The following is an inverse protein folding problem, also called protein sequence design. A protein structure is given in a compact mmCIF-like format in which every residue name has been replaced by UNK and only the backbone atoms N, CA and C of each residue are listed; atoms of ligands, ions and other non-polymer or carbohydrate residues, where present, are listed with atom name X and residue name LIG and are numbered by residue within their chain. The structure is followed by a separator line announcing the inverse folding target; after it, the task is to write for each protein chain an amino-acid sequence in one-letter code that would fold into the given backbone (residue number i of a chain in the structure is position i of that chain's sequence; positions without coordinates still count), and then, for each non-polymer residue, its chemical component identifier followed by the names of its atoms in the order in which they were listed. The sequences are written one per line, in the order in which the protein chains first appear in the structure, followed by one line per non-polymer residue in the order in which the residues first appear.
data_IF_554980846976
#
_entry.id   IF_554980846976
#
_cell.length_a   1.000
_cell.length_b   1.000
_cell.length_c   1.000
_cell.angle_alpha   90.00
_cell.angle_beta   90.00
_cell.angle_gamma   90.00
#
_symmetry.space_group_name_H-M   'P 1'
#
loop_
_entity.id
_entity.type
_entity.pdbx_description
1 polymer ?
#
# COMPACT_ATOMS: atom_id res chain seq x y z
N UNK A 1 -5.29 60.01 30.02
CA UNK A 1 -4.94 58.24 31.12
C UNK A 1 -6.13 57.31 30.51
N UNK A 2 -7.63 57.43 30.60
CA UNK A 2 -8.28 56.35 30.26
C UNK A 2 -8.28 55.49 28.56
N UNK A 3 -7.55 56.88 27.62
CA UNK A 3 -7.41 56.02 26.59
C UNK A 3 -6.30 54.98 26.73
N UNK A 4 -5.08 55.40 27.67
CA UNK A 4 -3.84 54.19 27.68
C UNK A 4 -4.61 53.10 28.15
N UNK A 5 -5.27 53.28 29.09
CA UNK A 5 -5.82 51.96 30.21
C UNK A 5 -6.52 50.61 29.28
N UNK A 6 -7.18 51.64 28.10
CA UNK A 6 -7.88 50.64 26.88
C UNK A 6 -6.82 50.13 26.11
N UNK A 7 -6.12 50.61 25.71
CA UNK A 7 -4.96 50.25 24.69
C UNK A 7 -4.08 49.25 25.48
N UNK A 8 -3.96 49.12 26.68
CA UNK A 8 -3.41 48.05 27.69
C UNK A 8 -3.95 47.18 28.05
N UNK A 9 -5.34 46.96 28.02
CA UNK A 9 -6.32 45.93 28.02
C UNK A 9 -6.32 44.91 27.18
N UNK A 10 -6.75 45.85 25.64
CA UNK A 10 -6.56 45.05 24.88
C UNK A 10 -5.34 44.43 24.25
N UNK A 11 -4.52 45.16 24.12
CA UNK A 11 -3.00 44.05 24.46
C UNK A 11 -3.17 42.90 25.21
N UNK A 12 -3.34 43.23 26.32
CA UNK A 12 -3.82 42.08 27.13
C UNK A 12 -4.88 40.82 26.84
N UNK A 13 -5.50 41.29 26.47
CA UNK A 13 -6.62 40.28 25.84
C UNK A 13 -5.84 39.70 24.37
N UNK A 14 -5.16 40.47 24.00
CA UNK A 14 -4.66 39.76 22.67
C UNK A 14 -3.47 38.33 22.58
N UNK A 15 -2.77 39.04 23.96
CA UNK A 15 -1.23 38.16 24.63
C UNK A 15 -2.17 37.15 24.96
N UNK A 16 -3.08 37.10 25.94
CA UNK A 16 -3.75 35.99 26.27
C UNK A 16 -4.57 34.62 25.28
N UNK A 17 -5.13 35.53 24.51
CA UNK A 17 -5.87 34.76 23.11
C UNK A 17 -4.89 34.18 22.33
N UNK A 18 -4.00 34.73 21.97
CA UNK A 18 -2.80 33.76 21.32
C UNK A 18 -1.84 32.94 22.09
N UNK A 19 -1.67 33.11 23.80
CA UNK A 19 -1.21 31.85 24.66
C UNK A 19 -2.07 30.83 23.92
N UNK A 20 -3.34 30.66 24.55
CA UNK A 20 -4.39 29.93 24.24
C UNK A 20 -4.60 29.02 23.34
N UNK A 21 -4.51 30.00 21.48
CA UNK A 21 -4.45 29.18 20.73
C UNK A 21 -2.83 28.44 20.88
N UNK A 22 -2.22 29.13 21.44
CA UNK A 22 -0.63 28.40 21.11
C UNK A 22 -0.56 27.21 21.69
N UNK A 23 -1.48 26.87 23.00
CA UNK A 23 -1.38 25.74 24.29
C UNK A 23 -2.79 25.00 23.65
N UNK A 24 -3.18 25.10 22.73
CA UNK A 24 -4.24 24.08 22.34
C UNK A 24 -3.52 23.59 20.68
N UNK A 25 -2.76 24.16 20.11
CA UNK A 25 -2.06 23.65 19.21
C UNK A 25 -0.92 22.56 19.42
N UNK A 26 -0.52 22.60 20.90
CA UNK A 26 0.49 22.06 21.52
C UNK A 26 -0.02 20.58 22.28
N UNK A 27 -1.75 20.72 22.68
CA UNK A 27 -2.05 19.58 23.30
C UNK A 27 -2.83 18.07 21.90
N UNK A 28 -2.53 19.22 20.79
CA UNK A 28 -3.10 17.89 19.53
C UNK A 28 -2.10 17.43 19.20
N UNK A 29 -1.02 18.31 19.06
CA UNK A 29 0.30 17.62 18.12
C UNK A 29 0.72 16.32 19.30
N UNK A 30 0.71 16.38 20.41
CA UNK A 30 1.24 15.25 20.76
C UNK A 30 0.30 13.88 20.82
N UNK A 31 -0.77 13.63 20.62
CA UNK A 31 -1.51 12.65 19.77
C UNK A 31 -1.63 11.83 18.40
N UNK A 32 -0.97 12.98 17.62
CA UNK A 32 -0.64 12.79 16.13
C UNK A 32 0.98 12.29 16.48
N UNK A 33 1.62 12.46 17.37
CA UNK A 33 2.96 11.96 17.49
C UNK A 33 3.06 10.39 17.98
N UNK A 34 1.75 9.90 18.50
CA UNK A 34 1.45 8.20 19.06
C UNK A 34 0.86 7.88 18.17
N UNK A 35 0.60 8.06 16.41
CA UNK A 35 0.03 7.50 15.79
C UNK A 35 1.41 6.81 14.67
N UNK A 36 0.60 5.91 13.96
CA UNK A 36 2.41 5.50 12.71
C UNK A 36 2.50 5.97 12.30
N UNK A 37 3.75 5.96 11.94
CA UNK A 37 4.22 7.25 11.12
C UNK A 37 4.49 6.34 9.89
N UNK A 38 4.16 5.11 9.59
CA UNK A 38 4.00 4.26 8.03
C UNK A 38 2.59 3.85 8.34
N UNK A 39 1.49 3.59 7.27
CA UNK A 39 0.19 2.64 7.10
C UNK A 39 0.59 2.12 6.04
N UNK A 40 -0.41 0.40 6.08
CA UNK A 40 -1.43 0.13 4.97
C UNK A 40 -2.18 -0.25 5.07
N UNK A 41 -2.79 -0.08 3.98
CA UNK A 41 -4.36 -0.71 3.84
C UNK A 41 -4.29 -2.17 3.31
N UNK A 42 -4.24 -3.17 4.40
CA UNK A 42 -4.74 -4.68 3.81
C UNK A 42 -6.41 -5.04 3.10
N UNK A 43 -6.59 -5.28 2.38
CA UNK A 43 -7.79 -5.68 1.65
C UNK A 43 -7.59 -7.33 0.64
N UNK A 44 -8.89 -7.89 1.09
CA UNK A 44 -9.05 -9.18 -0.42
C UNK A 44 -9.20 -9.07 -1.53
N UNK A 45 -8.64 -9.02 -2.32
CA UNK A 45 -8.24 -8.77 -3.79
C UNK A 45 -9.49 -9.68 -4.54
N UNK A 46 -10.26 -10.62 -3.88
CA UNK A 46 -11.33 -11.06 -4.43
C UNK A 46 -12.58 -10.15 -4.86
N UNK A 47 -12.50 -8.39 -4.13
CA UNK A 47 -13.35 -7.65 -4.48
C UNK A 47 -12.61 -6.86 -5.80
N UNK A 48 -13.50 -6.63 -6.79
CA UNK A 48 -13.02 -5.93 -7.96
C UNK A 48 -13.34 -4.00 -7.28
N UNK A 49 -11.58 -4.19 -6.65
CA UNK A 49 -11.41 -2.30 -6.36
C UNK A 49 -10.95 -1.90 -7.46
N UNK A 50 -11.44 -0.63 -7.77
CA UNK A 50 -10.99 0.03 -9.12
C UNK A 50 -10.08 0.84 -9.24
N UNK A 51 -9.74 1.02 -7.98
CA UNK A 51 -8.79 1.89 -6.95
C UNK A 51 -7.46 1.26 -6.22
N UNK A 52 -7.13 -0.27 -6.92
CA UNK A 52 -6.18 -1.22 -6.37
C UNK A 52 -4.85 -0.48 -5.73
N UNK A 53 -4.18 0.43 -7.23
CA UNK A 53 -3.15 1.07 -6.86
C UNK A 53 -2.82 2.14 -6.07
N UNK A 54 -4.31 2.52 -5.44
CA UNK A 54 -4.28 3.64 -4.52
C UNK A 54 -3.86 3.01 -3.14
N UNK A 55 -5.03 2.05 -2.77
CA UNK A 55 -5.14 1.33 -1.97
C UNK A 55 -3.74 0.15 -1.02
N UNK A 56 -3.35 -0.11 -2.54
CA UNK A 56 -1.93 -1.62 -2.12
C UNK A 56 -0.64 -0.61 -2.27
N UNK A 57 -0.61 0.54 -1.67
CA UNK A 57 0.53 1.26 -1.08
C UNK A 57 1.09 1.35 0.11
N UNK A 58 1.94 2.14 0.45
CA UNK A 58 2.39 1.89 1.52
C UNK A 58 2.17 3.87 1.72
N UNK A 59 1.50 4.44 3.23
CA UNK A 59 1.43 5.88 3.24
C UNK A 59 2.50 6.34 4.53
N UNK A 60 3.10 7.08 4.38
CA UNK A 60 4.06 7.87 5.18
C UNK A 60 3.06 9.04 6.05
N UNK A 61 3.33 9.11 7.12
CA UNK A 61 3.24 10.12 7.48
C UNK A 61 3.49 11.75 7.54
N UNK A 62 2.95 12.48 7.11
CA UNK A 62 3.43 14.10 6.86
C UNK A 62 3.22 14.86 7.70
N UNK A 63 3.60 15.93 8.06
CA UNK A 63 3.32 17.09 8.99
C UNK A 63 2.57 17.85 8.62
N UNK A 64 1.65 17.78 7.66
CA UNK A 64 0.63 18.35 7.02
C UNK A 64 -0.75 18.13 7.46
N UNK A 65 -1.28 18.70 8.88
CA UNK A 65 -2.89 18.59 9.34
C UNK A 65 -3.88 18.78 8.40
N UNK A 66 -5.31 17.84 7.89
CA UNK A 66 -5.85 18.23 7.03
C UNK A 66 -7.65 18.14 8.41
N UNK A 67 -8.25 19.48 8.59
CA UNK A 67 -9.20 19.00 9.22
C UNK A 67 -9.16 17.95 10.71
N UNK A 68 -7.64 18.35 11.52
CA UNK A 68 -7.66 18.18 12.66
C UNK A 68 -7.47 16.70 12.40
N UNK A 69 -6.92 15.99 11.00
CA UNK A 69 -6.12 14.81 10.94
C UNK A 69 -5.02 14.41 10.17
N UNK A 70 -3.75 14.11 10.47
CA UNK A 70 -2.72 13.83 9.62
C UNK A 70 -2.80 13.71 8.65
N UNK A 71 -2.26 14.13 7.70
CA UNK A 71 -2.32 13.83 5.89
C UNK A 71 -1.20 12.29 5.75
N UNK A 72 -1.80 11.17 5.10
CA UNK A 72 -0.92 10.33 4.66
C UNK A 72 -0.20 10.38 3.43
N UNK A 73 0.75 10.59 2.97
CA UNK A 73 1.28 10.54 1.08
C UNK A 73 1.26 9.21 1.09
N UNK A 74 1.10 8.88 -0.09
CA UNK A 74 1.66 7.52 -0.97
C UNK A 74 2.97 7.63 -1.47
N UNK A 75 3.84 6.65 -0.72
CA UNK A 75 5.35 6.30 -0.73
C UNK A 75 5.53 6.95 -2.21
N UNK A 76 4.83 6.00 -3.05
CA UNK A 76 5.45 6.10 -4.52
C UNK A 76 4.98 7.57 -5.06
N UNK A 77 4.18 8.37 -4.50
CA UNK A 77 3.23 9.59 -4.86
C UNK A 77 1.82 9.04 -5.41
N UNK A 78 1.64 10.05 -6.32
CA UNK A 78 0.17 9.64 -6.83
C UNK A 78 -1.56 9.64 -6.17
N UNK A 79 -0.98 9.37 -4.94
CA UNK A 79 -2.09 9.45 -3.51
C UNK A 79 -2.20 9.95 -2.14
N UNK A 80 -3.06 10.53 -1.50
CA UNK A 80 -2.88 10.91 0.13
C UNK A 80 -3.96 10.44 0.42
N UNK A 81 -3.66 9.90 1.68
CA UNK A 81 -4.97 9.53 2.71
C UNK A 81 -5.41 10.80 3.58
N UNK A 82 -6.69 11.33 3.90
CA UNK A 82 -6.41 12.64 4.49
C UNK A 82 -7.70 12.84 5.29
N UNK A 83 -8.44 13.04 5.88
CA UNK A 83 -9.61 13.71 6.36
C UNK A 83 -10.01 14.84 5.26
N UNK A 84 -10.98 14.50 4.61
CA UNK A 84 -11.37 15.67 3.43
C UNK A 84 -12.52 16.80 4.05
N UNK A 85 -13.19 16.15 4.92
CA UNK A 85 -14.35 17.16 5.43
C UNK A 85 -14.47 16.38 7.20
N UNK A 86 -15.72 16.90 7.85
CA UNK A 86 -15.99 16.51 9.43
C UNK A 86 -15.71 15.36 9.50
N UNK A 87 -16.12 14.46 8.91
CA UNK A 87 -16.27 12.68 9.06
C UNK A 87 -15.78 12.08 7.89
N UNK A 88 -15.06 12.46 7.13
CA UNK A 88 -14.99 11.86 5.88
C UNK A 88 -13.28 11.53 5.19
N UNK A 89 -13.43 10.22 5.60
CA UNK A 89 -11.91 10.03 5.28
C UNK A 89 -11.75 9.91 3.94
N UNK A 90 -11.04 10.22 2.86
CA UNK A 90 -10.75 9.89 1.50
C UNK A 90 -9.51 9.53 0.83
N UNK A 91 -9.25 8.98 -0.41
CA UNK A 91 -8.26 9.16 -0.85
C UNK A 91 -8.10 9.50 -1.75
N UNK A 92 -6.98 10.77 -2.37
CA UNK A 92 -6.70 11.69 -3.49
C UNK A 92 -5.58 11.72 -3.75
N UNK A 93 -5.44 12.11 -5.36
CA UNK A 93 -4.08 12.73 -5.84
C UNK A 93 -3.63 13.94 -5.26
N UNK A 94 -4.24 14.85 -5.46
CA UNK A 94 -4.18 15.75 -4.02
C UNK A 94 -5.15 16.44 -2.97
N UNK A 95 -4.30 16.83 -2.45
CA UNK A 95 -5.64 17.20 -1.04
C UNK A 95 -6.17 18.48 -1.47
N UNK A 96 -5.74 19.30 -2.67
CA UNK A 96 -6.37 20.15 -3.34
C UNK A 96 -7.37 20.13 -4.27
N UNK A 97 -7.28 18.62 -4.88
CA UNK A 97 -8.16 18.34 -6.57
C UNK A 97 -9.56 17.85 -5.75
N UNK A 98 -10.98 18.62 -6.33
CA UNK A 98 -12.29 18.22 -5.55
C UNK A 98 -12.64 17.50 -5.46
N UNK A 99 -13.69 16.81 -6.63
CA UNK A 99 -14.70 15.16 -5.77
C UNK A 99 -13.49 14.00 -6.16
N UNK A 100 -12.36 14.36 -6.60
CA UNK A 100 -11.87 12.96 -7.03
C UNK A 100 -11.67 11.44 -5.83
N UNK A 101 -12.59 11.70 -4.89
CA UNK A 101 -12.49 10.82 -3.22
C UNK A 101 -13.43 9.35 -4.38
N UNK A 102 -12.80 8.65 -4.80
CA UNK A 102 -13.47 7.47 -5.36
C UNK A 102 -13.40 6.30 -4.04
N UNK A 103 -12.44 6.23 -2.97
CA UNK A 103 -12.86 5.31 -1.95
C UNK A 103 -12.75 6.12 -0.84
N UNK A 104 -13.61 6.06 0.35
CA UNK A 104 -13.74 6.68 1.71
C UNK A 104 -13.94 5.76 2.49
N UNK A 105 -14.26 6.79 3.77
CA UNK A 105 -14.67 5.97 5.06
C UNK A 105 -15.05 6.93 6.24
N UNK A 106 -16.66 6.58 6.96
CA UNK A 106 -16.63 7.71 7.60
C UNK A 106 -16.23 7.83 8.91
N UNK A 107 -15.68 8.20 9.57
CA UNK A 107 -15.36 8.80 10.86
C UNK A 107 -16.16 9.14 11.84
N UNK A 108 -15.60 8.94 13.45
CA UNK A 108 -16.08 9.11 14.40
C UNK A 108 -16.28 10.68 14.79
N UNK A 109 -17.45 11.80 13.88
CA UNK A 109 -17.11 13.60 14.41
C UNK A 109 -16.72 13.56 15.77
N UNK A 110 -17.63 13.24 16.68
CA UNK A 110 -17.10 13.13 18.04
C UNK A 110 -15.50 12.58 18.86
N UNK A 111 -15.08 11.45 17.99
CA UNK A 111 -13.66 11.33 18.21
C UNK A 111 -12.98 12.37 17.22
N UNK A 112 -13.10 12.32 16.61
CA UNK A 112 -12.36 13.56 15.69
C UNK A 112 -11.96 14.94 15.85
N UNK A 113 -13.05 15.62 17.07
CA UNK A 113 -13.33 16.64 17.72
C UNK A 113 -12.81 16.49 18.68
N UNK A 114 -12.40 15.30 19.90
CA UNK A 114 -12.23 14.66 20.90
C UNK A 114 -10.81 14.11 20.99
N UNK A 115 -9.57 14.32 20.63
CA UNK A 115 -8.52 13.43 20.14
C UNK A 115 -7.98 12.73 21.39
N UNK A 116 -8.54 13.20 23.11
CA UNK A 116 -8.18 12.83 24.03
C UNK A 116 -8.58 11.31 24.22
N UNK A 117 -9.58 11.31 23.33
CA UNK A 117 -10.96 9.57 23.57
C UNK A 117 -10.14 8.80 22.82
N UNK A 118 -9.72 8.80 22.12
CA UNK A 118 -9.24 7.81 21.02
C UNK A 118 -7.68 7.89 21.43
N UNK A 119 -7.33 8.54 22.06
CA UNK A 119 -5.28 8.55 22.54
C UNK A 119 -4.82 7.07 23.00
N UNK A 120 -5.96 6.29 23.48
CA UNK A 120 -5.47 4.69 24.65
C UNK A 120 -5.70 3.94 23.37
N UNK A 121 -6.41 4.13 22.50
CA UNK A 121 -6.63 3.33 21.37
C UNK A 121 -5.68 2.94 19.97
N UNK A 122 -4.82 4.44 19.98
CA UNK A 122 -3.54 4.72 18.63
C UNK A 122 -2.79 3.94 19.03
N UNK A 123 -2.47 3.10 17.69
CA UNK A 123 -0.81 2.18 17.72
C UNK A 123 -1.30 1.26 18.29
N UNK A 124 -2.42 0.31 18.43
CA UNK A 124 -2.78 -0.72 18.59
C UNK A 124 -2.85 -1.93 17.38
N UNK A 125 -2.41 -2.88 17.31
CA UNK A 125 -2.44 -4.11 16.49
C UNK A 125 -3.88 -3.78 15.39
N UNK A 126 -5.17 -3.13 15.90
CA UNK A 126 -6.53 -3.30 15.83
C UNK A 126 -6.82 -1.81 15.38
N UNK A 127 -6.46 -0.94 15.97
CA UNK A 127 -6.33 0.48 15.91
C UNK A 127 -5.54 1.58 15.92
N UNK A 128 -4.57 1.19 14.08
CA UNK A 128 -3.67 1.46 14.32
C UNK A 128 -3.30 3.30 14.16
N UNK A 129 -4.81 3.99 13.33
CA UNK A 129 -5.30 5.28 13.47
C UNK A 129 -6.24 5.83 15.00
N UNK A 130 -6.40 4.74 15.71
CA UNK A 130 -7.21 5.11 16.65
C UNK A 130 -8.26 4.64 16.52
N UNK A 131 -9.53 4.77 17.59
CA UNK A 131 -10.83 4.10 17.30
C UNK A 131 -11.26 5.12 16.01
N UNK A 132 -10.83 6.07 15.56
CA UNK A 132 -11.44 7.34 14.28
C UNK A 132 -12.23 6.75 13.41
N UNK A 133 -12.50 5.55 13.02
CA UNK A 133 -13.32 5.17 12.17
C UNK A 133 -14.87 4.25 12.42
N UNK A 134 -16.04 4.83 11.63
CA UNK A 134 -16.72 3.36 11.49
C UNK A 134 -17.77 3.35 10.58
N UNK A 135 -18.21 2.19 10.45
CA UNK A 135 -18.68 1.79 9.42
C UNK A 135 -17.88 0.54 8.17
N UNK A 136 -18.27 0.69 7.16
CA UNK A 136 -17.23 0.11 6.16
C UNK A 136 -16.37 0.61 4.93
N UNK A 137 -15.42 0.82 4.66
CA UNK A 137 -15.03 1.47 3.32
C UNK A 137 -15.59 1.44 2.47
N UNK A 138 -15.66 2.07 1.61
CA UNK A 138 -16.47 1.88 -0.12
C UNK A 138 -16.20 2.97 -0.75
N UNK A 139 -16.93 2.34 -1.83
CA UNK A 139 -17.51 3.87 -3.00
C UNK A 139 -18.77 3.46 -3.48
N UNK A 140 -18.68 4.77 -4.51
CA UNK A 140 -20.21 4.87 -5.16
C UNK A 140 -19.72 4.22 -6.70
N UNK A 141 -20.68 3.31 -7.23
CA UNK A 141 -20.59 3.23 -8.63
C UNK A 141 -22.16 3.26 -9.22
N UNK A 142 -22.18 4.18 -10.02
CA UNK A 142 -23.73 4.32 -10.71
C UNK A 142 -24.51 4.62 -9.50
N UNK A 143 -24.10 5.88 -8.28
CA UNK A 143 -25.43 5.67 -7.15
C UNK A 143 -25.32 4.68 -6.45
N UNK A 144 -24.83 3.19 -6.82
CA UNK A 144 -24.91 2.22 -5.43
C UNK A 144 -23.52 2.27 -4.99
N UNK A 145 -23.46 2.36 -3.78
CA UNK A 145 -22.55 2.28 -2.59
C UNK A 145 -22.06 0.67 -2.85
N UNK A 146 -20.65 0.37 -2.70
CA UNK A 146 -20.13 -0.72 -2.88
C UNK A 146 -18.81 -0.84 -1.70
N UNK A 147 -19.26 -1.45 -0.63
CA UNK A 147 -18.32 -2.01 1.03
C UNK A 147 -17.19 -2.71 0.58
N UNK A 148 -16.04 -2.00 0.55
CA UNK A 148 -14.75 -3.09 1.01
C UNK A 148 -14.05 -3.47 2.24
N UNK A 149 -13.94 -4.79 2.34
CA UNK A 149 -13.61 -5.31 3.66
C UNK A 149 -11.97 -4.66 3.29
N UNK A 150 -11.60 -3.89 4.23
CA UNK A 150 -9.89 -3.25 4.95
C UNK A 150 -10.01 -2.96 6.07
N UNK A 151 -8.78 -3.39 5.84
CA UNK A 151 -7.85 -3.08 7.28
C UNK A 151 -6.72 -2.01 7.33
N UNK A 152 -6.99 -1.63 8.34
CA UNK A 152 -5.47 -0.06 8.59
C UNK A 152 -4.42 -1.29 9.24
N UNK A 153 -3.33 -1.45 8.96
CA UNK A 153 -2.03 -1.77 9.97
C UNK A 153 -0.76 -0.85 10.19
N UNK A 154 -0.66 -0.50 11.12
CA UNK A 154 1.00 0.23 11.59
C UNK A 154 1.98 -0.68 10.85
N UNK A 155 3.24 -0.31 9.49
CA UNK A 155 4.14 -0.52 8.80
C UNK A 155 5.47 -0.20 9.91
N UNK A 156 6.48 -1.05 9.45
CA UNK A 156 7.70 -0.68 10.09
C UNK A 156 8.14 0.17 8.58
N UNK A 157 9.28 0.98 9.08
CA UNK A 157 10.48 2.14 8.01
C UNK A 157 10.88 1.04 6.75
N UNK A 158 11.07 -0.45 7.16
CA UNK A 158 11.46 -1.33 6.35
C UNK A 158 10.61 -1.79 5.37
N UNK A 159 9.41 -1.66 5.55
CA UNK A 159 8.55 -2.38 4.92
C UNK A 159 7.95 -1.08 3.88
N UNK A 160 8.11 -1.17 2.70
CA UNK A 160 7.98 -0.54 1.35
C UNK A 160 8.12 -1.58 -0.06
N UNK A 161 7.40 -0.72 -1.25
CA UNK A 161 7.42 -1.13 -2.10
C UNK A 161 8.89 -1.54 -3.13
N UNK A 162 8.71 -2.40 -3.13
CA UNK A 162 10.13 -2.72 -4.54
C UNK A 162 10.02 -2.13 -5.06
N UNK A 163 9.21 -1.78 -6.36
CA UNK A 163 9.35 -1.34 -7.45
C UNK A 163 9.98 -2.55 -8.61
N UNK A 164 11.59 -2.55 -7.89
CA UNK A 164 12.06 -3.63 -8.81
C UNK A 164 10.99 -5.04 -9.17
N UNK A 165 10.23 -4.75 -8.16
CA UNK A 165 9.39 -6.53 -7.67
C UNK A 165 10.27 -7.92 -7.06
N UNK A 166 11.77 -7.30 -6.75
CA UNK A 166 12.34 -8.69 -6.44
C UNK A 166 12.50 -8.37 -4.83
N UNK A 167 12.21 -9.39 -3.90
CA UNK A 167 11.84 -9.80 -2.81
C UNK A 167 12.47 -10.91 -2.06
N UNK A 168 12.82 -10.89 -0.90
CA UNK A 168 13.80 -11.53 -0.23
C UNK A 168 12.62 -12.14 1.07
N UNK A 169 13.17 -13.66 1.47
CA UNK A 169 12.86 -13.81 2.81
C UNK A 169 14.13 -13.08 3.90
N UNK A 170 13.56 -12.69 4.97
CA UNK A 170 14.81 -12.21 5.98
C UNK A 170 15.57 -13.09 6.67
N UNK A 171 15.35 -14.38 6.72
CA UNK A 171 15.84 -15.16 7.49
C UNK A 171 16.07 -16.36 6.67
N UNK A 172 17.35 -17.10 7.46
CA UNK A 172 17.46 -18.40 6.82
C UNK A 172 16.54 -19.25 6.89
N UNK A 173 16.06 -20.13 5.81
CA UNK A 173 14.27 -20.87 5.74
C UNK A 173 15.32 -22.25 5.20
N UNK A 174 15.28 -23.37 6.32
CA UNK A 174 15.89 -24.70 6.01
C UNK A 174 14.62 -25.21 5.47
N UNK A 175 14.32 -26.60 4.77
CA UNK A 175 13.51 -27.40 4.37
C UNK A 175 14.04 -28.69 5.06
N UNK A 176 13.01 -29.23 6.16
CA UNK A 176 13.58 -30.27 6.53
C UNK A 176 14.63 -30.68 7.15
N UNK A 177 14.76 -29.31 8.19
CA UNK A 177 16.01 -28.82 9.07
C UNK A 177 16.99 -29.43 8.36
N UNK A 178 17.61 -29.59 6.89
CA UNK A 178 18.90 -29.80 6.24
C UNK A 178 19.48 -28.77 5.04
N UNK A 179 18.09 -28.56 4.23
CA UNK A 179 18.29 -28.22 3.16
C UNK A 179 17.71 -26.72 3.40
N UNK A 180 18.92 -25.70 3.23
CA UNK A 180 19.10 -24.22 3.14
C UNK A 180 17.57 -23.80 1.65
N UNK A 181 16.79 -23.26 1.49
CA UNK A 181 16.06 -23.29 0.21
C UNK A 181 15.95 -21.77 0.27
N UNK A 182 16.34 -21.09 1.28
CA UNK A 182 16.52 -19.46 1.24
C UNK A 182 17.43 -19.04 1.95
N UNK A 183 18.53 -18.04 1.67
CA UNK A 183 19.39 -17.58 2.31
C UNK A 183 19.42 -16.22 2.13
N UNK A 184 19.01 -15.06 2.69
CA UNK A 184 18.71 -14.04 2.42
C UNK A 184 20.01 -12.74 2.11
N UNK A 185 21.05 -14.04 2.24
CA UNK A 185 22.42 -12.67 1.61
C UNK A 185 22.39 -13.22 0.08
N UNK A 186 21.94 -14.59 -0.22
CA UNK A 186 22.39 -15.30 -1.87
C UNK A 186 21.15 -15.12 -2.23
N UNK A 187 19.67 -15.08 -2.17
CA UNK A 187 18.36 -15.81 -2.84
C UNK A 187 17.86 -14.91 -2.65
N UNK A 188 16.87 -14.69 -3.06
CA UNK A 188 15.59 -13.96 -4.08
C UNK A 188 14.52 -14.55 -4.70
N UNK A 189 13.68 -13.50 -5.20
CA UNK A 189 12.63 -14.11 -5.72
C UNK A 189 12.06 -12.94 -6.79
N UNK A 190 11.88 -13.19 -8.08
CA UNK A 190 11.72 -12.34 -9.64
C UNK A 190 10.58 -12.53 -9.61
N UNK A 191 9.82 -11.62 -9.70
CA UNK A 191 8.22 -12.35 -10.14
C UNK A 191 8.39 -12.37 -11.45
N UNK A 192 7.58 -13.54 -11.73
CA UNK A 192 7.52 -13.95 -13.23
C UNK A 192 6.06 -12.84 -14.01
N UNK A 193 6.83 -12.54 -15.29
CA UNK A 193 5.77 -11.55 -16.19
C UNK A 193 4.94 -12.54 -16.26
N UNK A 194 3.74 -12.15 -16.43
CA UNK A 194 2.30 -12.25 -16.64
C UNK A 194 1.69 -13.69 -15.94
N UNK A 195 2.17 -13.88 -14.99
CA UNK A 195 1.49 -15.12 -14.16
C UNK A 195 1.17 -14.73 -12.93
N UNK A 196 -0.34 -15.02 -12.81
CA UNK A 196 -0.92 -14.44 -11.80
C UNK A 196 -2.03 -15.31 -10.68
N UNK A 197 -2.06 -15.50 -9.65
CA UNK A 197 -3.16 -15.68 -8.89
C UNK A 197 -3.82 -15.10 -7.79
N UNK A 198 -5.13 -15.17 -7.80
CA UNK A 198 -6.08 -14.65 -7.82
C UNK A 198 -5.61 -12.87 -7.60
N UNK A 199 -5.07 -12.27 -9.04
CA UNK A 199 -5.02 -10.80 -9.03
C UNK A 199 -3.34 -10.67 -8.56
N UNK A 200 -2.30 -11.34 -7.95
CA UNK A 200 -1.14 -11.13 -7.26
C UNK A 200 -0.24 -12.15 -8.15
N UNK A 201 1.06 -11.24 -8.11
CA UNK A 201 1.83 -11.78 -8.89
C UNK A 201 2.61 -13.16 -8.25
N UNK A 202 2.67 -13.64 -8.86
CA UNK A 202 3.71 -15.03 -8.62
C UNK A 202 5.01 -14.84 -8.83
N UNK A 203 5.87 -15.17 -7.99
CA UNK A 203 7.37 -15.31 -7.60
C UNK A 203 8.18 -16.24 -7.70
N UNK A 204 9.08 -16.08 -8.75
CA UNK A 204 9.93 -17.82 -9.13
C UNK A 204 11.21 -17.07 -8.30
N UNK A 205 11.55 -18.34 -6.98
CA UNK A 205 12.94 -18.45 -7.12
C UNK A 205 14.36 -18.35 -7.52
N UNK A 206 15.11 -17.50 -7.24
CA UNK A 206 16.72 -17.12 -8.05
C UNK A 206 17.09 -18.30 -8.72
N UNK A 207 17.44 -19.42 -7.95
CA UNK A 207 17.76 -20.18 -8.09
C UNK A 207 17.02 -21.76 -8.56
N UNK A 208 16.19 -21.45 -9.44
CA UNK A 208 14.73 -22.61 -9.96
C UNK A 208 15.15 -23.78 -9.87
N UNK A 209 16.15 -24.10 -10.65
CA UNK A 209 17.07 -25.32 -10.82
C UNK A 209 16.83 -26.16 -10.17
N UNK A 210 17.34 -25.83 -8.56
CA UNK A 210 17.48 -26.58 -7.91
C UNK A 210 16.49 -26.70 -6.56
N UNK A 211 15.88 -25.41 -6.54
CA UNK A 211 14.69 -25.38 -5.76
C UNK A 211 13.18 -25.85 -6.03
N UNK A 212 12.90 -25.43 -7.24
CA UNK A 212 11.67 -25.54 -7.87
C UNK A 212 10.20 -24.91 -7.01
N UNK A 213 11.15 -24.10 -6.57
CA UNK A 213 9.95 -23.17 -5.28
C UNK A 213 9.05 -22.16 -5.97
N UNK A 214 7.99 -21.09 -5.64
CA UNK A 214 7.37 -20.09 -5.90
C UNK A 214 7.42 -19.59 -4.79
N UNK A 215 7.04 -18.03 -5.27
CA UNK A 215 6.14 -17.67 -3.92
C UNK A 215 5.07 -17.07 -4.54
N UNK A 216 4.07 -17.25 -3.80
CA UNK A 216 2.44 -17.18 -4.55
C UNK A 216 1.33 -17.16 -3.13
N UNK A 217 0.40 -16.45 -3.87
CA UNK A 217 -0.82 -16.64 -3.22
C UNK A 217 -1.77 -17.06 -3.46
N UNK A 218 -2.38 -17.98 -2.12
CA UNK A 218 -3.66 -18.69 -2.97
C UNK A 218 -5.12 -19.16 -1.48
N UNK A 219 -5.80 -18.91 -1.84
CA UNK A 219 -6.82 -19.23 -0.64
C UNK A 219 -6.65 -18.58 0.42
N UNK A 220 -6.05 -17.28 0.43
CA UNK A 220 -6.32 -16.22 1.94
C UNK A 220 -4.76 -16.57 2.30
N UNK A 221 -3.70 -17.44 1.77
CA UNK A 221 -2.97 -17.24 2.65
C UNK A 221 -1.21 -17.25 1.25
N UNK A 222 -0.35 -16.04 1.52
CA UNK A 222 1.16 -16.44 1.11
C UNK A 222 1.77 -17.26 1.31
N UNK A 223 2.54 -18.27 -0.05
CA UNK A 223 2.57 -19.69 0.08
C UNK A 223 4.07 -19.25 -0.34
N UNK A 224 5.06 -20.42 -0.22
CA UNK A 224 6.13 -20.58 -0.01
C UNK A 224 6.22 -21.90 -0.88
N UNK A 225 6.00 -22.49 -1.97
CA UNK A 225 6.16 -23.94 -2.20
C UNK A 225 6.10 -24.45 -3.71
N UNK A 226 6.02 -25.64 -4.37
CA UNK A 226 6.49 -25.89 -5.72
C UNK A 226 5.26 -25.48 -6.84
N UNK A 227 4.21 -25.08 -6.56
CA UNK A 227 2.70 -25.33 -7.59
C UNK A 227 1.96 -24.06 -7.22
N UNK A 228 2.13 -23.03 -7.68
CA UNK A 228 0.94 -21.70 -8.06
C UNK A 228 -0.56 -22.10 -7.84
N UNK A 229 -0.53 -22.92 -8.83
CA UNK A 229 -2.25 -23.44 -9.14
C UNK A 229 -2.31 -24.58 -7.96
N UNK A 230 -1.68 -24.88 -6.99
CA UNK A 230 -1.96 -25.86 -5.57
C UNK A 230 -1.71 -25.01 -4.50
N UNK A 231 -2.74 -25.78 -3.32
CA UNK A 231 -2.63 -24.95 -1.91
C UNK A 231 -1.24 -26.03 -1.23
N UNK A 232 -0.12 -26.65 -2.21
CA UNK A 232 0.76 -27.25 -1.46
C UNK A 232 1.60 -26.09 -1.30
N UNK A 233 2.01 -25.88 0.01
CA UNK A 233 2.99 -25.20 0.57
C UNK A 233 3.90 -25.77 1.78
N UNK A 234 5.44 -25.48 1.87
CA UNK A 234 6.33 -25.57 2.66
C UNK A 234 5.94 -24.56 3.86
N UNK A 235 5.65 -23.26 3.35
CA UNK A 235 5.85 -22.33 4.37
C UNK A 235 4.42 -21.10 3.70
N UNK A 236 3.69 -21.13 4.57
CA UNK A 236 2.46 -19.88 4.75
C UNK A 236 1.96 -18.96 5.48
N UNK A 237 1.72 -17.92 5.46
CA UNK A 237 1.52 -16.76 6.03
C UNK A 237 -0.44 -16.35 5.51
N UNK A 238 -0.68 -16.42 6.94
CA UNK A 238 -2.33 -15.69 6.22
C UNK A 238 -2.40 -14.22 6.13
N UNK A 239 -2.79 -13.68 5.17
CA UNK A 239 -2.20 -12.57 4.45
C UNK A 239 -3.10 -12.30 3.97
N UNK A 240 -3.63 -10.75 3.62
CA UNK A 240 -4.45 -10.70 2.20
C UNK A 240 -3.74 -9.35 0.84
N UNK A 241 -2.09 -9.24 2.05
CA UNK A 241 -1.58 -7.96 1.42
C UNK A 241 -1.77 -8.32 -0.24
N UNK A 242 -1.21 -7.29 -1.77
CA UNK A 242 -1.57 -7.89 -2.69
C UNK A 242 0.14 -8.06 -2.81
N UNK A 243 0.98 -7.52 -2.19
CA UNK A 243 2.52 -8.07 -2.42
C UNK A 243 2.58 -8.81 -1.35
N UNK A 244 4.22 -9.71 -1.53
CA UNK A 244 4.62 -10.35 -0.19
C UNK A 244 5.34 -9.39 1.10
N UNK A 245 6.20 -8.76 0.27
CA UNK A 245 6.43 -7.44 0.68
C UNK A 245 5.67 -6.55 1.75
N UNK A 246 4.32 -6.72 1.91
CA UNK A 246 3.69 -6.30 2.65
C UNK A 246 2.49 -7.30 3.30
N UNK A 247 3.16 -8.72 3.35
CA UNK A 247 2.42 -9.54 4.55
C UNK A 247 3.41 -9.25 5.63
N UNK A 248 2.23 -8.82 6.90
CA UNK A 248 2.76 -8.44 8.19
C UNK A 248 2.60 -9.62 9.17
N UNK A 249 1.61 -10.67 8.73
CA UNK A 249 1.39 -12.02 9.14
C UNK A 249 2.77 -12.78 9.26
N UNK A 250 3.17 -13.59 10.53
CA UNK A 250 4.19 -14.50 10.51
C UNK A 250 4.07 -15.39 10.08
N UNK A 251 4.84 -15.95 9.37
CA UNK A 251 5.30 -17.38 8.31
C UNK A 251 5.15 -18.44 9.17
N UNK A 252 4.57 -19.27 8.74
CA UNK A 252 4.87 -20.72 9.45
C UNK A 252 5.26 -21.75 8.61
N UNK A 253 5.95 -22.48 9.05
CA UNK A 253 5.98 -24.24 8.88
C UNK A 253 5.36 -25.41 9.09
N UNK A 254 5.77 -26.25 8.36
CA UNK A 254 4.71 -28.06 8.54
C UNK A 254 6.02 -28.81 9.23
N UNK A 255 5.91 -28.91 10.73
CA UNK A 255 7.18 -29.67 11.39
C UNK A 255 5.96 -30.73 11.93
N UNK A 256 6.29 -31.77 11.82
CA UNK A 256 5.78 -33.05 12.10
C UNK A 256 4.04 -33.10 11.96
N UNK A 257 3.59 -32.40 11.01
CA UNK A 257 1.79 -32.16 10.24
C UNK A 257 1.25 -31.00 10.90
N UNK A 258 2.66 -30.00 12.37
CA UNK A 258 1.70 -28.50 12.76
C UNK A 258 2.45 -27.62 11.90
N UNK A 259 1.47 -26.61 11.95
CA UNK A 259 2.35 -25.14 11.86
C UNK A 259 2.88 -24.50 13.21
N UNK A 260 4.58 -24.52 12.71
CA UNK A 260 4.71 -23.64 13.70
C UNK A 260 5.28 -22.21 12.88
N UNK A 261 5.24 -21.37 14.29
CA UNK A 261 5.65 -20.02 13.56
C UNK A 261 7.38 -19.79 13.36
N UNK A 262 7.40 -18.67 12.21
CA UNK A 262 9.02 -18.40 11.66
C UNK A 262 9.26 -17.10 11.93
N UNK A 263 10.20 -17.10 12.61
CA UNK A 263 10.81 -15.87 12.46
C UNK A 263 11.35 -14.82 11.37
N UNK A 264 10.26 -14.93 10.18
CA UNK A 264 10.31 -14.55 8.84
C UNK A 264 9.47 -13.76 8.40
N UNK A 265 10.17 -12.32 7.55
CA UNK A 265 9.08 -11.59 7.29
C UNK A 265 9.71 -11.64 5.56
N UNK A 266 8.82 -11.12 4.50
CA UNK A 266 9.22 -10.68 3.23
C UNK A 266 9.42 -9.29 2.91
N UNK A 267 10.74 -8.58 2.01
CA UNK A 267 10.60 -7.48 2.38
C UNK A 267 11.87 -6.98 0.85
N UNK A 268 11.91 -6.22 0.95
CA UNK A 268 13.19 -5.52 -0.81
C UNK A 268 14.18 -6.33 -0.58
N UNK A 269 14.83 -7.07 -2.02
CA UNK A 269 15.87 -7.72 -1.44
C UNK A 269 16.81 -6.71 -1.01
N UNK A 270 16.95 -5.59 -1.65
CA UNK A 270 18.36 -4.32 -1.89
C UNK A 270 19.43 -4.69 -2.14
N UNK A 271 20.56 -3.97 -2.19
CA UNK A 271 21.97 -3.99 -2.31
C UNK A 271 22.77 -4.17 -0.88
N UNK A 272 23.79 -5.15 -0.56
CA UNK A 272 24.77 -5.06 1.09
C UNK A 272 26.07 -4.37 0.36
N UNK A 273 26.56 -3.39 1.07
CA UNK A 273 28.04 -2.66 0.91
C UNK A 273 27.86 -1.30 -0.03
N UNK A 274 26.64 -0.84 -0.51
CA UNK A 274 26.76 -0.08 -2.17
C UNK A 274 26.34 1.42 -1.22
N UNK A 275 26.41 1.38 0.31
CA UNK A 275 26.18 2.48 0.88
C UNK A 275 26.60 4.14 0.18
N UNK A 276 27.87 4.41 -0.70
CA UNK A 276 28.42 4.65 -1.06
C UNK A 276 28.30 5.55 -2.17
N UNK A 277 27.28 4.65 -3.45
CA UNK A 277 26.89 4.93 -4.69
C UNK A 277 25.59 4.76 -5.53
N UNK A 278 24.61 4.16 -4.53
CA UNK A 278 23.60 3.61 -4.90
C UNK A 278 22.91 4.96 -4.45
N UNK A 279 22.35 5.63 -3.12
CA UNK A 279 21.78 6.09 -2.72
C UNK A 279 22.46 7.82 -3.03
N UNK A 280 23.74 8.04 -2.78
CA UNK A 280 23.97 9.24 -3.13
C UNK A 280 24.28 9.48 -5.06
N UNK A 281 24.12 8.65 -6.16
CA UNK A 281 24.45 9.10 -7.65
C UNK A 281 23.59 8.25 -8.38
N UNK A 282 22.62 7.10 -7.86
CA UNK A 282 22.11 6.11 -8.98
C UNK A 282 20.79 5.90 -8.71
N UNK A 283 20.12 5.99 -7.59
CA UNK A 283 18.63 6.27 -6.99
C UNK A 283 17.80 7.54 -7.38
N UNK A 284 17.26 7.51 -8.40
CA UNK A 284 16.52 8.38 -8.81
C UNK A 284 15.11 8.71 -7.94
N UNK A 285 15.02 7.51 -7.05
CA UNK A 285 13.95 7.34 -6.18
C UNK A 285 14.08 7.49 -4.66
N UNK A 286 13.41 7.64 -3.74
CA UNK A 286 13.94 7.59 -2.62
C UNK A 286 14.47 6.42 -1.89
N UNK A 287 15.95 6.41 -1.28
CA UNK A 287 16.83 5.72 -0.60
C UNK A 287 15.81 5.32 1.09
N UNK A 288 16.11 3.82 0.91
CA UNK A 288 16.22 3.72 2.38
C UNK A 288 16.73 2.72 2.63
N UNK A 289 16.78 2.41 3.94
CA UNK A 289 17.76 1.12 4.04
C UNK A 289 17.09 -0.11 5.14
N UNK A 290 17.15 -1.41 4.05
CA UNK A 290 15.97 -2.44 4.77
C UNK A 290 16.60 -2.80 6.57
N UNK A 291 16.10 -4.19 6.64
CA UNK A 291 16.24 -5.00 7.93
C UNK A 291 18.03 -5.46 7.88
N UNK A 292 18.33 -5.84 6.66
CA UNK A 292 19.70 -6.26 6.31
C UNK A 292 20.72 -5.43 6.03
N UNK A 293 20.96 -4.19 6.68
CA UNK A 293 21.24 -3.25 6.23
C UNK A 293 21.82 -2.85 4.61
N UNK A 294 20.70 -3.71 3.57
CA UNK A 294 20.86 -2.64 2.45
C UNK A 294 19.86 -2.01 1.62
N UNK A 295 20.28 -1.33 0.68
CA UNK A 295 20.03 -0.29 0.26
C UNK A 295 18.62 -0.42 -1.06
N UNK A 296 17.69 0.32 -0.80
CA UNK A 296 16.72 -0.13 -1.42
C UNK A 296 16.45 1.18 -2.28
N UNK A 297 16.33 1.40 -3.31
CA UNK A 297 15.66 2.53 -4.12
C UNK A 297 14.29 2.06 -4.49
N UNK A 298 13.48 2.71 -4.12
CA UNK A 298 11.85 3.07 -3.89
C UNK A 298 11.81 4.40 -5.44
N UNK A 299 10.74 3.52 -6.28
CA UNK A 299 10.62 4.30 -7.39
C UNK A 299 9.60 4.73 -7.11
N UNK A 300 9.28 6.14 -7.67
CA UNK A 300 8.19 6.90 -8.23
C UNK A 300 7.20 6.46 -9.08
N UNK A 301 5.82 6.71 -8.78
CA UNK A 301 4.69 5.75 -9.77
C UNK A 301 5.22 6.18 -11.28
N UNK A 302 4.95 5.04 -12.14
CA UNK A 302 5.49 5.11 -13.12
C UNK A 302 7.11 4.57 -13.78
N UNK A 303 7.69 4.48 -12.97
CA UNK A 303 9.57 4.07 -12.89
C UNK A 303 9.72 2.90 -12.02
N UNK A 304 10.48 2.40 -12.75
CA UNK A 304 10.92 0.76 -12.10
C UNK A 304 12.14 0.51 -12.10
N UNK A 305 13.26 -0.37 -11.99
CA UNK A 305 14.49 -0.30 -11.92
C UNK A 305 14.87 -0.82 -10.27
N UNK A 306 16.06 -1.10 -10.00
CA UNK A 306 16.57 -1.61 -8.86
C UNK A 306 16.99 0.54 -8.39
N UNK A 307 17.16 1.41 -9.26
CA UNK A 307 17.90 2.30 -9.17
C UNK A 307 16.71 3.58 -9.59
N UNK A 308 15.30 3.32 -10.04
CA UNK A 308 14.43 4.05 -10.98
C UNK A 308 14.99 4.85 -11.89
N UNK A 309 15.59 4.01 -12.89
CA UNK A 309 16.16 4.76 -13.96
C UNK A 309 14.82 4.47 -15.08
N UNK A 310 14.31 3.05 -15.20
CA UNK A 310 13.70 2.83 -16.20
C UNK A 310 11.92 3.65 -16.10
N UNK A 311 11.52 4.83 -16.80
CA UNK A 311 10.24 5.21 -16.73
C UNK A 311 9.43 3.68 -17.57
N UNK A 312 8.41 3.47 -16.63
CA UNK A 312 7.61 2.66 -17.25
C UNK A 312 7.07 2.86 -17.98
N UNK A 313 6.63 2.91 -19.57
CA UNK A 313 5.47 3.40 -20.58
C UNK A 313 4.68 2.33 -19.97
N UNK A 314 3.72 3.38 -18.86
CA UNK A 314 2.21 3.04 -18.90
C UNK A 314 1.71 2.40 -19.98
N UNK A 315 1.43 1.87 -20.70
CA UNK A 315 0.88 1.39 -22.06
C UNK A 315 -0.64 1.22 -21.40
N UNK A 316 -1.14 2.16 -21.35
CA UNK A 316 -2.93 2.58 -21.45
C UNK A 316 -3.19 1.78 -22.58
N UNK A 317 -4.19 0.28 -22.39
CA UNK A 317 -5.02 0.17 -23.27
C UNK A 317 -5.49 1.22 -23.73
N UNK A 318 -5.44 1.01 -25.43
CA UNK A 318 -5.43 2.49 -26.20
C UNK A 318 -6.78 2.60 -26.07
N UNK A 319 -7.97 3.50 -26.50
CA UNK A 319 -8.89 4.13 -26.37
C UNK A 319 -9.20 3.77 -27.64
N UNK A 320 -10.43 2.89 -27.71
CA UNK A 320 -11.18 2.42 -28.80
C UNK A 320 -12.22 3.50 -29.08
N UNK A 321 -11.70 3.72 -30.18
CA UNK A 321 -12.82 4.74 -30.35
C UNK A 321 -13.46 4.00 -32.03
N UNK A 322 -14.41 3.62 -31.87
CA UNK A 322 -15.34 3.49 -33.07
C UNK A 322 -15.33 1.79 -33.48
N UNK A 323 -15.82 1.15 -34.43
CA UNK A 323 -15.77 -0.28 -34.47
C UNK A 323 -14.30 -0.78 -34.83
N UNK A 324 -13.38 -0.41 -34.53
CA UNK A 324 -12.10 -0.92 -34.59
C UNK A 324 -12.05 -2.37 -33.75
N UNK A 325 -11.75 -3.60 -34.34
CA UNK A 325 -11.07 -4.57 -33.99
C UNK A 325 -9.71 -4.36 -33.78
N UNK A 326 -9.00 -3.81 -32.80
CA UNK A 326 -7.46 -4.17 -32.86
C UNK A 326 -7.10 -5.14 -32.26
N UNK A 327 -6.42 -5.83 -33.23
CA UNK A 327 -5.97 -7.27 -32.01
C UNK A 327 -4.43 -6.61 -31.36
N UNK A 328 -4.82 -6.21 -30.46
CA UNK A 328 -3.99 -5.99 -28.93
C UNK A 328 -3.08 -7.29 -28.91
N UNK A 329 -2.15 -7.28 -29.82
CA UNK A 329 -1.05 -8.48 -29.29
C UNK A 329 -0.69 -7.83 -28.18
N UNK A 330 -0.26 -8.46 -27.12
CA UNK A 330 -0.24 -7.95 -25.35
C UNK A 330 -0.60 -8.96 -24.54
N UNK A 331 0.74 -10.15 -24.25
CA UNK A 331 0.69 -10.50 -23.09
C UNK A 331 -0.53 -10.81 -21.80
N UNK A 332 -0.86 -11.84 -21.49
CA UNK A 332 -2.20 -12.16 -20.58
C UNK A 332 -1.46 -11.89 -19.12
N UNK A 333 -2.55 -10.96 -18.46
CA UNK A 333 -2.26 -10.78 -17.07
C UNK A 333 -1.72 -9.25 -16.58
N UNK A 334 -1.80 -7.99 -17.80
CA UNK A 334 -1.35 -6.71 -17.26
C UNK A 334 -2.63 -6.34 -16.84
N UNK A 335 -2.67 -6.06 -15.46
CA UNK A 335 -3.60 -5.24 -14.60
C UNK A 335 -3.25 -3.48 -14.66
N UNK A 336 -3.39 -3.17 -15.12
CA UNK A 336 -3.64 -1.89 -15.17
C UNK A 336 -5.19 -1.15 -14.32
N UNK A 337 -5.38 -0.38 -13.35
CA UNK A 337 -6.15 -0.10 -12.85
C UNK A 337 -5.98 1.57 -12.88
N UNK A 338 -6.89 2.19 -13.95
CA UNK A 338 -7.05 3.58 -13.69
C UNK A 338 -8.50 4.09 -14.18
N UNK A 339 -8.63 5.29 -12.86
CA UNK A 339 -10.53 5.91 -12.81
C UNK A 339 -10.76 6.44 -13.66
N UNK A 340 -12.02 5.89 -14.36
CA UNK A 340 -13.33 6.51 -14.82
C UNK A 340 -13.81 7.58 -14.00
N UNK A 341 -13.80 8.81 -14.77
CA UNK A 341 -14.96 10.00 -14.34
C UNK A 341 -14.95 10.50 -15.56
N UNK A 342 -16.09 10.19 -16.57
CA UNK A 342 -16.10 11.09 -17.81
C UNK A 342 -16.03 11.95 -17.94
N UNK A 343 -15.40 12.52 -19.28
CA UNK A 343 -15.82 12.93 -20.46
C UNK A 343 -14.32 12.90 -21.06
N UNK A 344 -14.18 11.93 -22.39
CA UNK A 344 -13.39 12.07 -23.85
C UNK A 344 -11.63 11.41 -23.49
N UNK A 345 -11.67 10.09 -22.98
CA UNK A 345 -10.75 8.91 -22.62
C UNK A 345 -10.91 7.93 -22.22
N UNK A 346 -10.94 6.82 -22.55
CA UNK A 346 -11.73 5.84 -21.42
C UNK A 346 -10.38 4.49 -21.31
N UNK A 347 -9.83 4.23 -20.30
CA UNK A 347 -8.96 3.28 -20.17
C UNK A 347 -9.78 1.90 -19.68
N UNK A 348 -9.63 0.56 -20.57
CA UNK A 348 -10.15 -0.75 -20.28
C UNK A 348 -9.32 -1.44 -19.18
N UNK A 349 -9.95 -2.08 -18.27
CA UNK A 349 -9.76 -2.94 -17.41
C UNK A 349 -9.63 -4.64 -18.12
N UNK A 350 -8.99 -5.04 -18.60
CA UNK A 350 -8.58 -6.39 -19.31
C UNK A 350 -8.40 -7.47 -18.74
N UNK A 351 -10.28 -8.43 -18.42
CA UNK A 351 -9.16 -9.74 -17.77
C UNK A 351 -10.12 -10.48 -18.89
N UNK A 352 -9.15 -12.17 -18.89
CA UNK A 352 -9.36 -13.25 -19.59
C UNK A 352 -10.14 -13.91 -18.83
N UNK A 353 -11.44 -14.72 -19.30
CA UNK A 353 -12.28 -15.74 -18.37
C UNK A 353 -11.52 -16.84 -19.06
N UNK A 354 -11.69 -17.81 -18.16
CA UNK A 354 -10.50 -18.96 -18.50
C UNK A 354 -11.20 -20.13 -19.92
N UNK A 355 -12.47 -19.69 -20.24
CA UNK A 355 -13.39 -20.89 -21.17
C UNK A 355 -13.74 -19.77 -22.34
N UNK A 356 -12.92 -19.07 -22.73
CA UNK A 356 -13.03 -18.52 -24.14
C UNK A 356 -11.88 -18.25 -24.54
N UNK A 357 -10.91 -18.59 -25.46
CA UNK A 357 -9.36 -18.35 -26.13
C UNK A 357 -9.68 -17.28 -26.53
N UNK A 358 -10.27 -16.38 -27.02
CA UNK A 358 -10.28 -15.14 -28.12
C UNK A 358 -10.91 -14.31 -28.08
N UNK A 359 -11.75 -13.77 -26.68
CA UNK A 359 -12.38 -12.56 -26.20
C UNK A 359 -11.59 -11.81 -25.12
N UNK A 360 -11.18 -11.38 -24.93
CA UNK A 360 -11.38 -10.11 -23.71
C UNK A 360 -12.50 -9.67 -23.56
N UNK A 361 -13.05 -9.34 -22.72
CA UNK A 361 -14.52 -9.06 -22.35
C UNK A 361 -13.48 -7.37 -20.98
N UNK A 362 -14.08 -5.79 -21.75
CA UNK A 362 -13.67 -5.03 -20.91
C UNK A 362 -15.09 -4.54 -20.44
N UNK A 363 -15.32 -4.55 -19.57
CA UNK A 363 -16.19 -3.33 -18.99
C UNK A 363 -16.38 -1.90 -19.31
N UNK A 364 -16.98 -1.90 -20.34
CA UNK A 364 -17.36 -0.54 -20.47
C UNK A 364 -18.04 0.24 -19.42
N UNK A 365 -17.14 1.46 -19.02
CA UNK A 365 -17.61 2.61 -17.43
C UNK A 365 -18.71 2.34 -18.08
N UNK A 366 -20.10 1.85 -17.06
CA UNK A 366 -21.59 2.07 -17.59
C UNK A 366 -21.82 3.42 -17.70
N UNK A 367 -22.77 4.26 -18.23
CA UNK A 367 -23.31 5.40 -19.09
C UNK A 367 -23.43 6.02 -17.29
#
# INVERSE_FOLDING_TARGET
NDHFIKLLSFMILIISTSNIVVEATKGDNEIYNLMCDRIYFEHPLEQKIPFINMVSAIYVKSNIISNGFPVYNNERGGSQFFLKNNNQFAFAKTYFSGPDSGLYITGYVYHLNNPNLWKKSINNTSKPLGDVFYGKWGFYKSSKYTSIDMTVKCVTSSMTDCGSNSVVFTSEITMNGTTVVNNPTLNHFNPILNRFQNNRRVYKHDNFKVTGLYLFYHSGYWMFGPDPEKSSAFFIAQSNAVKPEFVTAKWKETVGGKWVELDAQVQCRGRKNYKLDICSRQCKGVCLENSLNETVCTCKYGYRGWDCYFKEDIKICGTISGNAHETINREEGAVTTEYCWDNSIRPLLCYRYNNKPRSWYGYLCPP
#
